data_IF_239100860151
#
_entry.id   IF_239100860151
#
_cell.length_a   1.000
_cell.length_b   1.000
_cell.length_c   1.000
_cell.angle_alpha   90.00
_cell.angle_beta   90.00
_cell.angle_gamma   90.00
#
_symmetry.space_group_name_H-M   'P 1'
#
loop_
_entity.id
_entity.type
_entity.pdbx_description
1 polymer ?
#
# COMPACT_ATOMS: atom_id res chain seq x y z
N UNK A 1 -43.22 -32.34 1.86
CA UNK A 1 -43.62 -31.98 2.90
C UNK A 1 -44.47 -31.20 3.46
N UNK A 2 -45.60 -30.56 2.93
CA UNK A 2 -46.86 -29.99 2.37
C UNK A 2 -48.23 -31.05 2.79
N UNK A 3 -47.58 -31.63 2.03
CA UNK A 3 -48.52 -33.29 2.17
C UNK A 3 -49.02 -33.87 3.92
N UNK A 4 -47.60 -34.12 4.08
CA UNK A 4 -47.37 -34.46 5.43
C UNK A 4 -48.23 -33.96 6.08
N UNK A 5 -47.81 -32.41 6.48
CA UNK A 5 -48.45 -31.71 7.75
C UNK A 5 -50.00 -31.59 7.08
N UNK A 6 -50.42 -31.47 6.06
CA UNK A 6 -52.04 -31.87 5.88
C UNK A 6 -52.50 -32.72 6.44
N UNK A 7 -52.21 -34.11 6.49
CA UNK A 7 -52.38 -35.53 7.18
C UNK A 7 -52.08 -35.54 8.44
N UNK A 8 -51.34 -34.53 8.86
CA UNK A 8 -51.16 -34.77 10.68
C UNK A 8 -52.48 -33.13 10.55
N UNK A 9 -52.40 -32.44 10.12
CA UNK A 9 -53.80 -31.68 10.69
C UNK A 9 -55.22 -32.61 10.46
N UNK A 10 -55.37 -33.27 9.12
CA UNK A 10 -56.68 -33.53 9.60
C UNK A 10 -56.96 -34.97 10.45
N UNK A 11 -55.24 -35.67 10.98
CA UNK A 11 -55.49 -36.80 11.72
C UNK A 11 -56.22 -35.68 13.01
N UNK A 12 -55.46 -35.22 13.33
CA UNK A 12 -55.18 -34.50 14.78
C UNK A 12 -57.24 -33.87 14.59
N UNK A 13 -57.76 -33.21 13.94
CA UNK A 13 -59.04 -32.55 13.81
C UNK A 13 -60.15 -33.85 13.50
N UNK A 14 -59.59 -35.13 13.29
CA UNK A 14 -60.61 -36.43 13.24
C UNK A 14 -60.59 -36.64 14.98
N UNK A 15 -59.18 -36.70 15.35
CA UNK A 15 -59.56 -37.14 16.70
C UNK A 15 -59.75 -35.96 18.01
N UNK A 16 -60.14 -35.00 17.41
CA UNK A 16 -60.76 -33.83 18.12
C UNK A 16 -62.04 -33.92 18.12
N UNK A 17 -63.09 -34.69 16.90
CA UNK A 17 -63.45 -34.43 17.15
C UNK A 17 -64.77 -35.85 17.33
N UNK A 18 -63.88 -36.89 17.36
CA UNK A 18 -64.29 -38.04 17.97
C UNK A 18 -64.20 -38.12 19.43
N UNK A 19 -63.54 -36.90 19.82
CA UNK A 19 -63.60 -36.54 21.34
C UNK A 19 -64.82 -36.19 21.53
N UNK A 20 -66.07 -35.93 21.49
CA UNK A 20 -66.81 -34.61 21.27
C UNK A 20 -68.08 -35.38 22.48
N UNK A 21 -67.56 -36.28 23.12
CA UNK A 21 -68.15 -36.96 24.18
C UNK A 21 -67.16 -37.69 25.66
N UNK A 22 -66.19 -37.88 25.47
CA UNK A 22 -65.07 -38.09 25.81
C UNK A 22 -63.91 -37.14 26.12
N UNK A 23 -63.85 -36.28 27.08
CA UNK A 23 -62.59 -35.08 27.09
C UNK A 23 -61.08 -35.99 27.22
N UNK A 24 -60.74 -35.38 26.25
CA UNK A 24 -59.04 -35.33 26.37
C UNK A 24 -58.54 -36.63 28.11
N UNK A 25 -57.95 -38.04 27.72
CA UNK A 25 -57.48 -38.39 28.54
C UNK A 25 -56.43 -37.01 29.42
N UNK A 26 -56.61 -37.49 30.73
CA UNK A 26 -55.90 -36.35 31.58
C UNK A 26 -54.35 -35.93 31.34
N UNK A 27 -54.03 -36.89 31.23
CA UNK A 27 -52.31 -37.26 30.36
C UNK A 27 -52.00 -35.96 29.45
N UNK A 28 -53.13 -36.37 28.49
CA UNK A 28 -52.64 -35.33 26.82
C UNK A 28 -53.23 -34.18 27.59
N UNK A 29 -54.14 -33.85 28.83
CA UNK A 29 -54.63 -32.31 28.89
C UNK A 29 -52.98 -31.65 29.83
N UNK A 30 -52.60 -32.68 30.61
CA UNK A 30 -51.53 -32.21 31.20
C UNK A 30 -50.55 -31.62 30.12
N UNK A 31 -49.89 -32.42 28.90
CA UNK A 31 -49.02 -32.28 28.47
C UNK A 31 -49.05 -31.37 27.54
N UNK A 32 -50.43 -31.07 26.74
CA UNK A 32 -50.76 -29.87 26.01
C UNK A 32 -50.60 -28.70 27.21
N UNK A 33 -50.46 -28.54 28.34
CA UNK A 33 -50.57 -27.19 29.19
C UNK A 33 -49.05 -27.12 29.52
N UNK A 34 -48.14 -28.47 29.69
CA UNK A 34 -46.85 -28.44 29.96
C UNK A 34 -46.01 -27.59 28.69
N UNK A 35 -46.83 -28.23 27.57
CA UNK A 35 -45.99 -27.50 26.38
C UNK A 35 -46.35 -26.06 26.01
N UNK A 36 -47.36 -25.88 26.13
CA UNK A 36 -47.93 -24.60 25.96
C UNK A 36 -47.26 -23.05 27.00
N UNK A 37 -47.09 -23.85 28.25
CA UNK A 37 -46.24 -23.06 29.38
C UNK A 37 -44.99 -22.96 28.90
N UNK A 38 -44.20 -23.58 28.46
CA UNK A 38 -43.08 -24.08 27.83
C UNK A 38 -43.16 -23.28 26.81
N UNK A 39 -43.95 -23.29 25.78
CA UNK A 39 -43.91 -22.32 24.60
C UNK A 39 -43.45 -20.89 24.74
N UNK A 40 -44.66 -20.45 25.95
CA UNK A 40 -44.82 -19.27 26.39
C UNK A 40 -44.04 -18.70 27.07
N UNK A 41 -42.68 -19.27 28.34
CA UNK A 41 -41.90 -18.65 28.95
C UNK A 41 -40.47 -18.55 28.13
N UNK A 42 -40.28 -19.80 26.94
CA UNK A 42 -39.58 -19.64 25.54
C UNK A 42 -39.54 -18.16 24.96
N UNK A 43 -40.97 -17.86 24.18
CA UNK A 43 -41.32 -16.69 23.45
C UNK A 43 -40.89 -15.60 24.66
N UNK A 44 -41.33 -15.59 26.05
CA UNK A 44 -41.17 -14.49 27.07
C UNK A 44 -39.44 -14.06 26.50
N UNK A 45 -39.12 -15.04 26.96
CA UNK A 45 -37.29 -14.90 27.21
C UNK A 45 -36.84 -14.23 25.63
N UNK A 46 -37.36 -14.91 24.97
CA UNK A 46 -36.92 -13.98 23.32
C UNK A 46 -37.31 -13.31 23.20
N UNK A 47 -38.31 -12.54 23.68
CA UNK A 47 -39.26 -11.22 23.49
C UNK A 47 -38.32 -10.30 24.37
N UNK A 48 -37.68 -10.86 25.80
CA UNK A 48 -36.86 -9.96 26.35
C UNK A 48 -35.57 -10.17 25.73
N UNK A 49 -34.99 -11.16 24.93
CA UNK A 49 -33.67 -10.88 24.60
C UNK A 49 -33.74 -9.91 23.54
N UNK A 50 -35.07 -9.57 22.52
CA UNK A 50 -34.95 -8.79 21.39
C UNK A 50 -35.42 -7.57 21.83
N UNK A 51 -36.04 -7.33 22.81
CA UNK A 51 -36.26 -5.79 23.71
C UNK A 51 -34.62 -5.54 24.50
N UNK A 52 -34.23 -6.02 25.12
CA UNK A 52 -32.76 -5.46 25.60
C UNK A 52 -31.72 -5.91 24.44
N UNK A 53 -31.95 -5.72 22.95
CA UNK A 53 -30.89 -5.51 22.23
C UNK A 53 -29.64 -6.36 22.26
N UNK A 54 -29.80 -7.14 22.37
CA UNK A 54 -29.02 -8.27 22.54
C UNK A 54 -28.43 -8.94 21.05
N UNK A 55 -29.49 -9.05 20.53
CA UNK A 55 -29.14 -9.14 18.93
C UNK A 55 -28.63 -7.92 18.16
N UNK A 56 -28.72 -6.84 18.98
CA UNK A 56 -27.95 -5.65 18.43
C UNK A 56 -26.64 -5.26 18.51
N UNK A 57 -26.37 -5.67 19.64
CA UNK A 57 -24.84 -5.27 20.07
C UNK A 57 -23.91 -5.59 19.74
N UNK A 58 -23.34 -6.51 18.99
CA UNK A 58 -22.49 -6.90 17.97
C UNK A 58 -22.30 -6.01 17.17
N UNK A 59 -23.36 -5.83 16.06
CA UNK A 59 -22.87 -4.19 15.04
C UNK A 59 -22.65 -2.98 15.71
N UNK A 60 -23.64 -2.54 16.81
CA UNK A 60 -23.17 -1.69 17.61
C UNK A 60 -21.53 -1.49 18.44
N UNK A 61 -21.33 -2.04 19.27
CA UNK A 61 -20.01 -2.39 19.50
C UNK A 61 -18.72 -2.12 18.50
N UNK A 62 -18.94 -2.88 17.32
CA UNK A 62 -17.65 -3.17 16.72
C UNK A 62 -17.30 -1.85 15.63
N UNK A 63 -18.26 -1.29 15.31
CA UNK A 63 -18.55 0.01 14.63
C UNK A 63 -17.36 0.58 15.23
N UNK A 64 -17.58 1.24 16.34
CA UNK A 64 -16.81 2.66 17.16
C UNK A 64 -14.61 1.96 16.81
N UNK A 65 -14.77 0.59 17.28
CA UNK A 65 -13.84 0.30 17.14
C UNK A 65 -13.17 0.06 15.60
N UNK A 66 -13.74 -0.33 14.70
CA UNK A 66 -13.64 -0.44 13.53
C UNK A 66 -13.81 1.12 12.74
N UNK A 67 -14.31 2.17 13.33
CA UNK A 67 -13.70 3.63 12.77
C UNK A 67 -12.30 4.00 13.32
N UNK A 68 -11.96 3.62 14.82
CA UNK A 68 -10.89 4.05 15.55
C UNK A 68 -9.51 3.34 14.81
N UNK A 69 -9.68 2.32 14.64
CA UNK A 69 -8.63 1.63 13.61
C UNK A 69 -8.42 2.13 12.10
N UNK A 70 -9.93 2.31 11.33
CA UNK A 70 -9.58 2.90 10.18
C UNK A 70 -8.58 4.32 10.63
N UNK A 71 -9.34 5.85 11.46
CA UNK A 71 -8.98 6.21 11.67
C UNK A 71 -7.03 6.50 12.12
N UNK A 72 -6.42 5.26 13.06
CA UNK A 72 -5.27 5.32 12.99
C UNK A 72 -4.23 4.87 12.27
N UNK A 73 -5.10 3.95 11.07
CA UNK A 73 -3.89 3.26 10.17
C UNK A 73 -3.98 4.58 9.11
N UNK A 74 -5.29 5.29 8.47
CA UNK A 74 -5.37 6.23 7.98
C UNK A 74 -4.09 7.44 8.01
N UNK A 75 -4.38 7.75 9.25
CA UNK A 75 -3.56 9.12 10.16
C UNK A 75 -1.90 8.89 10.10
N UNK A 76 -1.43 7.08 10.13
CA UNK A 76 -0.24 6.67 10.49
C UNK A 76 0.13 6.67 8.75
N UNK A 77 -0.14 6.08 7.99
CA UNK A 77 -0.59 5.88 6.48
C UNK A 77 0.11 7.60 6.26
N UNK A 78 -0.77 8.47 6.19
CA UNK A 78 -0.69 9.84 5.51
C UNK A 78 0.30 10.37 6.55
N UNK A 79 0.75 10.70 7.85
CA UNK A 79 1.62 11.00 8.33
C UNK A 79 2.99 10.40 7.85
N UNK A 80 3.42 9.17 7.68
CA UNK A 80 4.67 8.32 7.14
C UNK A 80 4.93 8.67 5.95
N UNK A 81 3.94 8.60 4.67
CA UNK A 81 4.12 9.51 3.60
C UNK A 81 4.39 11.16 3.40
N UNK A 82 3.40 11.63 4.16
CA UNK A 82 4.16 13.11 4.11
C UNK A 82 5.79 13.56 4.80
N UNK A 83 5.76 12.79 5.75
CA UNK A 83 7.50 12.95 6.29
C UNK A 83 8.09 12.41 5.55
N UNK A 84 7.82 11.17 4.57
CA UNK A 84 8.43 10.97 3.37
C UNK A 84 8.73 11.89 2.20
N UNK A 85 7.87 12.22 1.85
CA UNK A 85 8.16 13.00 0.94
C UNK A 85 8.44 14.32 1.13
N UNK A 86 8.56 14.91 2.93
CA UNK A 86 9.27 16.22 3.17
C UNK A 86 10.93 15.91 3.06
N UNK A 87 11.47 14.78 3.72
CA UNK A 87 12.83 14.71 3.71
C UNK A 87 13.07 14.05 2.41
N UNK A 88 12.29 13.57 1.00
CA UNK A 88 13.36 13.22 -0.22
C UNK A 88 13.02 14.88 -0.67
N UNK A 89 12.13 16.02 -0.08
CA UNK A 89 12.30 17.51 -0.75
C UNK A 89 14.01 17.32 -0.16
N UNK A 90 14.26 17.46 0.68
CA UNK A 90 15.44 18.02 2.13
C UNK A 90 16.48 17.33 1.28
N UNK A 91 16.64 15.60 1.01
CA UNK A 91 17.38 15.55 0.01
C UNK A 91 17.76 15.89 -0.93
N UNK A 92 16.70 16.09 -2.00
CA UNK A 92 16.64 16.96 -3.19
C UNK A 92 17.22 18.25 -3.25
N UNK A 93 17.02 18.92 -2.24
CA UNK A 93 17.84 20.49 -1.80
C UNK A 93 19.42 19.78 -1.59
N UNK A 94 20.00 18.96 -0.65
CA UNK A 94 20.87 18.97 -0.05
C UNK A 94 22.29 18.35 -1.16
N UNK A 95 21.75 17.53 -1.87
CA UNK A 95 22.06 16.95 -2.71
C UNK A 95 22.22 18.40 -4.18
N UNK A 96 21.24 18.25 -4.25
CA UNK A 96 21.55 19.80 -5.45
C UNK A 96 22.71 20.87 -5.27
N UNK A 97 22.72 21.34 -3.56
CA UNK A 97 23.33 22.30 -3.59
C UNK A 97 24.96 21.82 -3.52
N UNK A 98 25.17 20.52 -2.51
CA UNK A 98 26.28 20.16 -2.84
C UNK A 98 27.09 19.70 -3.89
N UNK A 99 25.88 18.92 -5.44
CA UNK A 99 26.69 18.32 -6.58
C UNK A 99 27.00 19.65 -6.90
N UNK A 100 26.10 20.63 -7.40
CA UNK A 100 26.54 21.80 -7.58
C UNK A 100 27.51 22.64 -7.37
N UNK A 101 28.21 22.98 -6.44
CA UNK A 101 29.63 23.37 -5.62
C UNK A 101 30.24 22.60 -6.14
N UNK A 102 30.47 21.14 -5.98
CA UNK A 102 31.42 19.84 -6.70
C UNK A 102 31.70 19.98 -7.59
N UNK A 103 30.90 20.18 -8.77
CA UNK A 103 31.03 20.13 -10.21
C UNK A 103 31.63 21.65 -10.71
N UNK A 104 31.51 23.20 -9.99
CA UNK A 104 31.81 24.37 -9.96
C UNK A 104 33.50 24.05 -9.76
N UNK A 105 33.80 23.71 -8.51
CA UNK A 105 35.05 23.32 -7.94
C UNK A 105 35.83 22.75 -9.31
N UNK A 106 35.42 21.68 -10.01
CA UNK A 106 36.43 21.35 -11.21
C UNK A 106 35.87 21.87 -12.50
N UNK A 107 35.36 23.02 -12.65
CA UNK A 107 35.21 23.73 -13.55
C UNK A 107 34.13 22.95 -14.55
N UNK A 108 32.98 22.38 -14.38
CA UNK A 108 32.09 21.64 -15.05
C UNK A 108 30.80 22.84 -14.82
N UNK A 109 29.44 21.97 -15.45
CA UNK A 109 28.57 22.52 -15.14
C UNK A 109 27.13 21.55 -14.93
N UNK A 110 26.46 21.41 -14.35
CA UNK A 110 25.34 20.23 -14.09
C UNK A 110 24.32 20.93 -15.07
N UNK A 111 24.35 22.28 -15.60
CA UNK A 111 23.58 22.28 -17.22
C UNK A 111 23.66 21.05 -18.30
N UNK A 112 25.15 21.08 -18.49
CA UNK A 112 25.50 19.94 -19.40
C UNK A 112 26.00 18.83 -18.89
N UNK A 113 25.69 17.92 -17.90
CA UNK A 113 26.10 16.81 -17.17
C UNK A 113 26.52 16.22 -18.50
N UNK A 114 26.19 15.89 -19.32
CA UNK A 114 26.39 14.68 -20.51
C UNK A 114 27.57 15.29 -21.31
N UNK A 115 27.83 15.89 -21.28
CA UNK A 115 29.39 16.25 -21.94
C UNK A 115 30.31 15.51 -20.45
N UNK A 116 30.16 15.97 -19.49
CA UNK A 116 31.59 14.99 -18.40
C UNK A 116 31.25 13.73 -17.82
N UNK A 117 30.97 12.69 -18.70
CA UNK A 117 30.80 11.63 -18.23
C UNK A 117 32.00 10.77 -16.95
N UNK A 118 33.45 11.17 -17.21
CA UNK A 118 34.33 11.06 -16.27
C UNK A 118 33.93 11.56 -14.83
N UNK A 119 33.22 12.61 -14.91
CA UNK A 119 33.17 12.79 -13.50
C UNK A 119 31.83 12.60 -12.68
N UNK A 120 30.88 12.11 -13.12
CA UNK A 120 29.86 11.08 -12.78
C UNK A 120 30.01 10.23 -11.73
N UNK A 121 30.74 9.73 -12.05
CA UNK A 121 31.13 8.38 -10.65
C UNK A 121 31.56 9.38 -9.49
N UNK A 122 32.99 9.99 -9.63
CA UNK A 122 33.45 11.31 -8.28
C UNK A 122 31.55 11.92 -8.01
N UNK A 123 31.31 12.69 -8.65
CA UNK A 123 30.16 13.29 -8.07
C UNK A 123 29.16 12.41 -6.99
N UNK A 124 29.03 10.99 -8.19
CA UNK A 124 27.96 10.06 -7.13
C UNK A 124 28.86 9.91 -5.82
N UNK A 125 29.91 9.89 -6.02
CA UNK A 125 30.71 8.74 -4.76
C UNK A 125 30.68 9.90 -3.73
N UNK A 126 30.55 10.98 -3.51
CA UNK A 126 30.77 12.27 -2.59
C UNK A 126 29.34 12.28 -2.40
N UNK A 127 28.32 12.01 -2.69
CA UNK A 127 27.28 11.75 -2.25
C UNK A 127 26.77 10.82 -1.57
N UNK A 128 27.55 9.91 -1.42
CA UNK A 128 27.38 8.28 -1.00
C UNK A 128 26.87 8.53 0.22
N UNK A 129 27.27 9.30 1.38
CA UNK A 129 27.30 9.21 2.94
C UNK A 129 26.15 10.17 3.16
N UNK A 130 25.30 10.73 2.70
CA UNK A 130 24.26 11.67 2.16
C UNK A 130 22.85 10.90 2.09
N UNK A 131 23.28 9.92 1.03
CA UNK A 131 21.88 8.80 1.03
C UNK A 131 21.71 7.97 1.65
N UNK A 132 23.48 7.43 2.65
CA UNK A 132 23.55 6.42 3.48
C UNK A 132 22.60 6.87 4.78
N UNK A 133 23.35 8.09 5.44
CA UNK A 133 22.35 9.43 6.19
C UNK A 133 20.95 9.00 6.30
N UNK A 134 20.55 9.77 4.57
CA UNK A 134 19.09 9.91 4.74
C UNK A 134 18.34 8.80 5.04
N UNK A 135 18.71 7.59 4.09
CA UNK A 135 18.35 6.00 4.52
C UNK A 135 17.79 5.64 6.10
N UNK A 136 19.01 6.09 6.67
CA UNK A 136 18.84 5.43 8.19
C UNK A 136 17.77 6.20 8.75
N UNK A 137 17.71 7.93 8.47
CA UNK A 137 16.89 8.85 9.18
C UNK A 137 15.30 8.15 8.85
N UNK A 138 15.62 7.38 7.28
CA UNK A 138 13.55 7.68 6.65
C UNK A 138 13.42 6.01 7.28
N UNK A 139 11.73 5.92 7.17
CA UNK A 139 11.22 4.69 7.33
C UNK A 139 11.06 4.02 5.69
N UNK A 140 11.77 3.96 5.03
CA UNK A 140 12.05 3.79 3.63
C UNK A 140 12.74 2.41 3.33
N UNK A 141 12.33 1.98 2.40
CA UNK A 141 12.92 0.56 2.02
C UNK A 141 14.31 0.25 1.01
N UNK A 142 14.55 2.05 0.48
CA UNK A 142 15.86 2.18 -0.22
C UNK A 142 15.48 3.98 -0.46
N UNK A 143 17.05 4.13 -1.08
CA UNK A 143 17.10 5.54 -1.23
C UNK A 143 18.05 5.77 -2.37
N UNK A 144 17.58 6.80 -3.63
CA UNK A 144 18.36 6.70 -5.02
C UNK A 144 18.44 8.39 -5.11
N UNK A 145 19.50 8.27 -5.77
CA UNK A 145 19.83 9.57 -7.38
C UNK A 145 20.21 8.86 -8.59
N UNK A 146 19.52 9.84 -9.29
CA UNK A 146 19.65 9.47 -10.57
C UNK A 146 19.77 10.78 -11.57
N UNK A 147 20.71 10.46 -12.17
CA UNK A 147 21.25 11.98 -13.26
C UNK A 147 20.32 11.63 -14.20
N UNK A 148 20.25 12.93 -15.19
CA UNK A 148 20.16 12.47 -16.28
C UNK A 148 21.21 12.52 -17.46
N UNK A 149 22.47 11.88 -17.04
CA UNK A 149 23.88 11.87 -17.57
C UNK A 149 24.28 10.10 -17.72
N UNK A 150 24.74 9.74 -18.83
CA UNK A 150 25.38 8.45 -18.26
C UNK A 150 26.96 8.42 -18.38
N UNK A 151 27.12 7.53 -17.86
CA UNK A 151 29.03 7.57 -18.12
C UNK A 151 29.34 6.59 -19.08
N UNK A 152 28.64 6.31 -19.77
CA UNK A 152 29.05 5.30 -21.02
C UNK A 152 28.08 5.87 -22.54
N UNK A 153 28.43 7.29 -22.83
CA UNK A 153 27.60 7.90 -23.71
C UNK A 153 27.98 6.98 -25.13
N UNK A 154 28.75 6.23 -25.00
CA UNK A 154 29.23 6.06 -26.81
C UNK A 154 28.60 4.30 -26.83
N UNK A 155 28.51 3.86 -25.70
CA UNK A 155 27.68 2.67 -26.03
C UNK A 155 26.03 2.43 -26.52
N UNK A 156 25.52 1.39 -27.62
CA UNK A 156 24.37 1.12 -28.31
C UNK A 156 23.18 1.06 -26.96
N UNK A 157 22.25 1.73 -26.91
CA UNK A 157 21.41 2.00 -26.02
C UNK A 157 21.66 2.88 -24.85
N UNK A 158 22.43 3.58 -24.27
CA UNK A 158 22.90 4.69 -23.82
C UNK A 158 21.80 5.60 -23.40
N UNK A 159 21.27 6.30 -25.00
CA UNK A 159 19.89 7.15 -24.49
C UNK A 159 19.15 6.63 -22.91
N UNK A 160 18.89 5.73 -23.03
CA UNK A 160 18.13 4.68 -22.26
C UNK A 160 18.67 4.69 -21.05
N UNK A 161 20.07 4.84 -20.74
CA UNK A 161 21.16 4.33 -19.28
C UNK A 161 21.46 5.34 -18.74
N UNK A 162 20.67 5.67 -17.42
CA UNK A 162 21.31 6.78 -16.67
C UNK A 162 22.22 6.47 -15.69
N UNK A 163 23.29 7.04 -15.02
CA UNK A 163 23.80 7.42 -13.63
C UNK A 163 23.21 7.29 -12.61
N UNK A 164 23.49 6.40 -11.57
CA UNK A 164 23.07 6.66 -10.37
C UNK A 164 23.19 6.00 -9.43
N UNK A 165 23.04 6.09 -7.90
CA UNK A 165 23.06 5.28 -6.74
C UNK A 165 21.96 5.11 -6.21
N UNK A 166 21.78 3.54 -5.99
CA UNK A 166 20.60 3.19 -5.22
C UNK A 166 20.50 1.73 -4.31
N UNK A 167 20.38 2.36 -2.96
CA UNK A 167 20.73 1.77 -1.50
C UNK A 167 19.41 0.94 -1.34
N UNK A 168 19.42 -0.01 -1.20
CA UNK A 168 18.51 -1.34 -0.79
C UNK A 168 18.52 -1.18 1.06
N UNK A 169 17.44 -0.86 1.62
CA UNK A 169 17.60 -1.79 3.02
C UNK A 169 16.89 -3.23 3.04
N UNK A 170 17.69 -4.16 3.25
CA UNK A 170 17.36 -5.59 3.22
C UNK A 170 16.65 -6.01 4.00
N UNK A 171 16.13 -5.57 5.52
CA UNK A 171 15.18 -5.81 6.67
C UNK A 171 14.90 -4.38 6.93
N UNK A 172 13.59 -4.21 6.37
CA UNK A 172 12.95 -3.31 6.62
C UNK A 172 12.48 -3.49 7.97
N UNK A 173 13.24 -3.34 9.18
CA UNK A 173 12.87 -3.23 10.46
C UNK A 173 12.25 -2.05 11.29
N UNK A 174 11.20 -2.51 11.45
CA UNK A 174 10.64 -1.42 12.71
C UNK A 174 11.25 -1.28 13.87
N UNK A 175 11.87 -2.94 14.24
CA UNK A 175 12.11 -2.78 15.11
C UNK A 175 13.85 -2.75 15.42
N UNK A 176 14.94 -2.15 14.79
CA UNK A 176 15.94 -2.96 14.71
C UNK A 176 16.67 -1.65 13.26
N UNK A 177 17.08 -0.31 14.27
CA UNK A 177 17.69 1.10 13.41
C UNK A 177 18.71 0.80 12.83
N UNK A 178 19.26 -0.46 13.18
CA UNK A 178 21.18 -0.70 12.48
C UNK A 178 21.04 -0.75 10.97
N UNK A 179 21.91 -0.16 10.77
CA UNK A 179 22.23 -0.06 8.94
C UNK A 179 23.42 -1.23 8.43
N UNK A 180 22.85 -2.73 8.86
CA UNK A 180 24.15 -3.46 8.97
C UNK A 180 23.47 -4.15 7.83
N UNK A 181 22.17 -3.99 7.01
CA UNK A 181 21.70 -4.51 6.18
C UNK A 181 21.56 -3.73 4.61
N UNK A 182 22.44 -2.71 4.91
CA UNK A 182 22.53 -2.01 3.42
C UNK A 182 23.38 -2.37 2.21
N UNK A 183 22.38 -2.59 1.41
CA UNK A 183 22.98 -3.20 0.05
C UNK A 183 22.84 -2.20 -1.20
N UNK A 184 23.72 -2.33 -2.13
CA UNK A 184 24.02 -1.66 -3.31
C UNK A 184 23.42 -1.97 -4.51
N UNK A 185 21.99 -1.86 -5.00
CA UNK A 185 21.40 -2.04 -6.21
C UNK A 185 21.66 -1.64 -7.16
N UNK A 186 21.93 -0.54 -7.58
CA UNK A 186 22.39 0.00 -8.64
C UNK A 186 23.36 1.03 -8.80
N UNK A 187 24.47 1.35 -9.60
CA UNK A 187 25.04 2.44 -9.47
C UNK A 187 26.94 1.44 -9.53
N UNK A 188 27.95 2.40 -10.02
CA UNK A 188 29.11 2.24 -9.71
C UNK A 188 29.88 1.36 -9.08
N UNK A 189 30.18 0.04 -9.20
CA UNK A 189 30.85 -0.77 -8.22
C UNK A 189 32.04 -0.52 -7.16
N UNK A 190 32.74 0.50 -7.83
CA UNK A 190 33.92 1.46 -7.44
C UNK A 190 33.75 1.51 -6.48
N UNK A 191 32.46 2.69 -6.58
CA UNK A 191 32.00 2.84 -5.21
C UNK A 191 31.58 2.48 -4.31
N UNK A 192 30.56 1.10 -4.35
CA UNK A 192 30.52 0.36 -3.14
C UNK A 192 30.89 -0.60 -2.69
N UNK A 193 32.62 -0.70 -3.56
CA UNK A 193 33.75 -1.33 -3.51
C UNK A 193 34.39 -0.69 -2.42
N UNK A 194 34.67 0.45 -2.47
CA UNK A 194 35.54 1.56 -1.90
C UNK A 194 34.88 1.70 -0.32
N UNK A 195 33.60 1.73 -0.33
CA UNK A 195 32.76 2.06 1.32
C UNK A 195 32.27 0.42 1.68
N UNK A 196 32.85 -0.59 1.36
CA UNK A 196 32.07 -1.76 2.15
C UNK A 196 31.00 -2.57 1.79
N UNK A 197 30.00 -1.59 1.43
CA UNK A 197 28.79 -1.73 0.46
C UNK A 197 28.74 -3.19 -0.12
N UNK A 198 27.77 -4.20 0.74
CA UNK A 198 27.61 -5.50 -0.16
C UNK A 198 26.22 -4.88 -1.49
N UNK A 199 27.01 -5.89 -2.34
CA UNK A 199 26.25 -6.00 -3.88
C UNK A 199 25.40 -6.86 -4.04
N UNK A 200 24.13 -6.05 -4.16
CA UNK A 200 23.06 -7.24 -4.67
C UNK A 200 23.71 -8.00 -5.81
N UNK A 201 22.86 -9.22 -6.55
CA UNK A 201 23.11 -10.47 -7.19
C UNK A 201 22.77 -9.84 -8.71
N UNK A 202 21.26 -8.84 -8.79
CA UNK A 202 20.52 -8.01 -9.30
C UNK A 202 21.29 -6.91 -10.05
N UNK A 203 22.37 -6.79 -9.43
CA UNK A 203 22.99 -5.48 -9.35
C UNK A 203 23.06 -4.81 -11.01
N UNK A 204 23.25 -3.35 -11.33
CA UNK A 204 23.70 -2.70 -12.78
C UNK A 204 24.22 -1.64 -12.28
N UNK A 205 24.91 -1.29 -13.49
CA UNK A 205 26.20 -0.11 -13.36
C UNK A 205 24.89 1.27 -13.19
N UNK A 206 23.79 1.11 -14.27
CA UNK A 206 23.39 2.04 -14.58
C UNK A 206 21.57 1.36 -14.81
N UNK A 207 20.86 2.62 -14.32
CA UNK A 207 19.23 2.16 -14.07
C UNK A 207 18.83 2.65 -15.94
N UNK A 208 17.88 1.63 -16.34
CA UNK A 208 17.62 2.22 -17.44
C UNK A 208 16.24 2.79 -17.35
N UNK A 209 16.07 3.86 -18.04
CA UNK A 209 14.85 4.63 -17.71
C UNK A 209 13.51 4.04 -18.19
N UNK A 210 13.66 2.99 -19.11
CA UNK A 210 12.74 2.32 -19.61
C UNK A 210 11.80 1.69 -18.66
N UNK A 211 12.86 1.35 -17.63
CA UNK A 211 12.15 0.62 -16.80
C UNK A 211 11.50 1.23 -14.91
N UNK A 212 11.40 2.95 -15.42
CA UNK A 212 11.75 3.76 -14.56
C UNK A 212 10.89 4.70 -14.92
N UNK A 213 9.47 4.27 -15.43
CA UNK A 213 8.24 5.10 -15.86
C UNK A 213 7.97 6.49 -15.44
N UNK A 214 8.21 6.91 -14.46
CA UNK A 214 8.10 8.30 -14.06
C UNK A 214 9.21 9.44 -14.03
N UNK A 215 10.23 8.32 -14.18
CA UNK A 215 11.41 9.66 -14.44
C UNK A 215 11.42 10.64 -15.65
N UNK A 216 10.85 10.61 -16.69
CA UNK A 216 10.99 11.47 -17.37
C UNK A 216 9.69 12.57 -17.53
N UNK A 217 8.40 12.01 -16.81
CA UNK A 217 7.48 12.70 -16.38
C UNK A 217 8.20 13.58 -15.50
N UNK A 218 8.52 13.20 -14.24
CA UNK A 218 9.03 14.03 -13.49
C UNK A 218 10.22 15.39 -13.99
N UNK A 219 11.11 14.87 -14.75
CA UNK A 219 11.62 15.82 -15.36
C UNK A 219 11.13 16.58 -16.31
N UNK A 220 10.10 16.27 -16.99
CA UNK A 220 9.57 17.10 -17.59
C UNK A 220 8.25 18.06 -16.60
N UNK A 221 7.50 17.77 -16.01
CA UNK A 221 6.86 18.63 -15.37
C UNK A 221 8.02 19.53 -14.47
N UNK A 222 9.15 19.13 -14.14
CA UNK A 222 10.05 19.97 -13.60
C UNK A 222 10.78 21.03 -14.42
N UNK A 223 10.56 20.95 -15.61
CA UNK A 223 11.06 21.77 -16.42
C UNK A 223 10.29 23.06 -17.04
N UNK A 224 8.91 22.18 -17.05
CA UNK A 224 7.81 22.92 -17.51
C UNK A 224 7.08 23.87 -16.30
N UNK A 225 6.87 23.26 -15.51
CA UNK A 225 6.37 24.05 -14.41
C UNK A 225 6.92 24.83 -13.28
N UNK A 226 7.20 26.10 -13.37
CA UNK A 226 8.31 26.85 -12.37
C UNK A 226 7.53 26.46 -10.56
N UNK A 227 7.28 25.53 -10.32
CA UNK A 227 6.81 25.57 -8.68
C UNK A 227 7.63 25.54 -8.19
N UNK A 228 7.67 25.71 -6.56
CA UNK A 228 8.63 25.58 -5.51
C UNK A 228 8.70 23.98 -5.47
N UNK A 229 9.93 23.45 -5.41
CA UNK A 229 10.54 22.07 -4.97
C UNK A 229 9.47 21.19 -4.52
N UNK A 230 9.01 22.12 -2.95
CA UNK A 230 8.46 21.17 -2.06
C UNK A 230 6.77 20.74 -3.00
N UNK A 231 6.50 21.10 -4.36
CA UNK A 231 5.31 20.96 -4.88
C UNK A 231 5.30 20.09 -5.93
N UNK A 232 6.81 19.37 -6.29
CA UNK A 232 7.71 19.33 -7.46
C UNK A 232 7.56 17.42 -7.00
N UNK A 233 7.49 16.98 -5.99
CA UNK A 233 7.84 15.52 -5.61
C UNK A 233 6.49 14.97 -6.16
N UNK A 234 6.53 13.72 -6.74
CA UNK A 234 5.83 12.34 -7.14
C UNK A 234 6.08 11.00 -6.80
N UNK A 235 5.03 10.50 -6.52
CA UNK A 235 4.77 9.34 -5.99
C UNK A 235 4.29 8.54 -7.00
N UNK A 236 5.21 7.49 -7.26
CA UNK A 236 4.62 6.16 -8.44
C UNK A 236 3.48 5.47 -7.63
N UNK A 237 2.72 4.74 -9.00
CA UNK A 237 2.63 2.91 -8.25
C UNK A 237 3.15 2.61 -7.60
N UNK A 238 2.86 1.91 -7.29
CA UNK A 238 3.47 0.42 -7.35
C UNK A 238 4.50 -0.04 -8.90
N UNK A 239 5.61 -0.48 -8.58
CA UNK A 239 6.23 -0.84 -9.72
C UNK A 239 7.14 -2.05 -9.28
N UNK A 240 7.68 -2.79 -9.79
CA UNK A 240 8.30 -4.32 -9.99
C UNK A 240 9.79 -3.69 -10.43
N UNK A 241 10.54 -3.64 -9.42
CA UNK A 241 11.83 -3.11 -10.20
C UNK A 241 12.98 -4.22 -10.58
N UNK A 242 13.85 -4.28 -11.23
CA UNK A 242 14.24 -5.29 -12.12
C UNK A 242 14.77 -6.14 -11.31
N UNK A 243 14.64 -7.33 -11.66
CA UNK A 243 15.86 -8.88 -10.68
C UNK A 243 14.72 -8.62 -9.38
N UNK A 244 13.76 -7.53 -8.47
CA UNK A 244 12.69 -8.39 -7.98
C UNK A 244 11.20 -8.93 -8.33
N UNK A 245 10.75 -9.58 -7.58
CA UNK A 245 10.09 -9.99 -7.32
C UNK A 245 8.55 -8.76 -6.58
N UNK A 246 8.91 -7.93 -5.83
CA UNK A 246 8.25 -7.44 -5.11
C UNK A 246 8.14 -6.06 -5.69
N UNK A 247 6.97 -5.28 -5.69
CA UNK A 247 6.59 -4.17 -5.46
C UNK A 247 7.08 -2.88 -4.73
N UNK A 248 7.27 -1.76 -5.23
CA UNK A 248 7.66 -0.36 -4.71
C UNK A 248 7.23 0.39 -5.04
N UNK A 249 6.69 1.21 -4.04
CA UNK A 249 6.47 2.70 -4.53
C UNK A 249 7.33 4.06 -4.45
N UNK A 250 7.82 4.51 -5.15
CA UNK A 250 8.83 5.58 -5.46
C UNK A 250 8.70 7.16 -4.94
N UNK A 251 9.16 7.79 -3.80
CA UNK A 251 8.60 9.25 -3.68
C UNK A 251 9.87 9.80 -4.48
N UNK A 252 9.59 10.46 -5.47
CA UNK A 252 11.17 11.51 -6.32
C UNK A 252 10.54 12.51 -6.67
N UNK A 253 11.71 13.36 -6.61
CA UNK A 253 11.49 14.73 -6.00
C UNK A 253 13.02 15.02 -7.22
N UNK A 254 12.82 16.17 -8.29
CA UNK A 254 13.92 16.71 -9.19
C UNK A 254 15.00 17.09 -8.66
N UNK A 255 16.10 17.20 -9.15
CA UNK A 255 17.42 18.06 -8.87
C UNK A 255 17.40 18.99 -9.50
N UNK A 256 17.74 20.18 -9.15
CA UNK A 256 17.51 21.44 -9.57
C UNK A 256 18.65 22.50 -9.18
N UNK A 257 19.54 22.74 -10.11
CA UNK A 257 20.92 23.83 -9.96
C UNK A 257 20.33 25.03 -9.47
N UNK A 258 21.23 26.38 -9.06
CA UNK A 258 20.34 27.04 -8.70
C UNK A 258 19.68 28.06 -9.58
N UNK A 259 20.04 27.79 -10.99
CA UNK A 259 19.54 28.74 -12.01
C UNK A 259 17.98 28.21 -12.20
N UNK A 260 17.21 26.70 -11.54
CA UNK A 260 16.50 25.91 -12.29
C UNK A 260 16.50 24.95 -13.12
N UNK A 261 17.74 24.28 -13.34
CA UNK A 261 18.14 23.75 -14.50
C UNK A 261 17.89 22.11 -13.85
N UNK A 262 17.40 21.11 -14.76
CA UNK A 262 17.24 19.92 -13.88
C UNK A 262 17.80 18.99 -14.34
N UNK A 263 18.79 18.54 -13.18
CA UNK A 263 20.08 17.57 -14.12
C UNK A 263 19.73 16.29 -12.98
N UNK A 264 18.79 15.69 -13.08
CA UNK A 264 18.38 14.59 -12.69
C UNK A 264 17.10 14.50 -11.34
N UNK A 265 17.21 13.27 -10.74
CA UNK A 265 16.01 12.75 -9.61
C UNK A 265 16.90 11.89 -8.26
N UNK A 266 15.87 12.64 -7.29
CA UNK A 266 16.21 12.05 -6.21
C UNK A 266 15.30 11.45 -5.40
N UNK A 267 15.26 10.14 -4.17
CA UNK A 267 13.99 10.29 -3.59
C UNK A 267 14.66 9.06 -2.86
N UNK A 268 12.90 8.17 -2.65
CA UNK A 268 12.69 7.20 -1.98
C UNK A 268 12.14 5.87 -2.22
N UNK A 269 12.09 4.65 -1.41
CA UNK A 269 11.16 3.59 -2.45
C UNK A 269 10.59 3.70 -0.82
N UNK A 270 9.53 2.97 -1.08
CA UNK A 270 8.80 1.74 -0.09
C UNK A 270 8.23 0.87 -0.59
N UNK A 271 8.77 -0.43 -0.21
CA UNK A 271 8.53 -1.67 -0.58
C UNK A 271 7.02 -2.10 0.15
N UNK A 272 6.64 -3.22 -1.00
CA UNK A 272 5.53 -3.80 -0.30
C UNK A 272 5.74 -4.63 1.03
N UNK A 273 6.53 -5.33 1.23
CA UNK A 273 7.11 -5.68 2.19
C UNK A 273 7.31 -4.71 3.51
N UNK A 274 7.57 -3.63 3.10
CA UNK A 274 7.41 -2.75 4.37
C UNK A 274 6.46 -1.62 4.83
N UNK A 275 5.66 -1.76 3.90
CA UNK A 275 4.48 -1.32 3.64
C UNK A 275 3.11 -2.34 4.46
N UNK A 276 3.39 -3.43 4.36
CA UNK A 276 2.63 -4.81 4.82
C UNK A 276 3.26 -5.32 5.95
N UNK A 277 4.27 -5.00 6.75
CA UNK A 277 4.71 -4.83 8.31
C UNK A 277 4.39 -3.91 9.06
N UNK A 278 4.19 -2.42 8.06
CA UNK A 278 4.06 -1.23 9.12
C UNK A 278 2.45 -1.14 9.26
N UNK A 279 1.31 -1.87 8.04
CA UNK A 279 0.02 -1.09 8.27
C UNK A 279 -0.97 -2.19 8.10
N UNK A 280 -0.10 -3.76 8.52
CA UNK A 280 -0.98 -5.03 8.45
C UNK A 280 -2.23 -4.41 9.87
N UNK A 281 -3.39 -4.52 9.97
CA UNK A 281 -4.03 -4.71 10.71
C UNK A 281 -3.89 -5.61 12.28
N UNK A 282 -3.77 -4.87 13.80
CA UNK A 282 -3.00 -5.83 14.82
C UNK A 282 -4.30 -6.85 15.53
N UNK A 283 -5.07 -6.05 15.31
CA UNK A 283 -6.52 -7.06 15.95
C UNK A 283 -6.69 -8.11 14.91
N UNK A 284 -6.87 -9.38 16.55
CA UNK A 284 -7.17 -10.62 16.11
C UNK A 284 -8.69 -10.87 15.81
N UNK A 285 -9.35 -10.10 15.75
CA UNK A 285 -11.09 -9.83 16.02
C UNK A 285 -11.02 -9.47 14.43
N UNK A 286 -10.34 -8.54 13.59
CA UNK A 286 -10.38 -8.59 12.05
C UNK A 286 -9.61 -9.09 11.26
N UNK A 287 -9.21 -10.26 11.26
CA UNK A 287 -8.50 -10.85 10.09
C UNK A 287 -8.70 -10.67 8.71
N UNK A 288 -9.55 -10.14 8.47
CA UNK A 288 -10.03 -10.27 7.02
C UNK A 288 -10.14 -8.44 6.69
N UNK A 289 -9.36 -7.56 7.85
CA UNK A 289 -9.03 -6.03 7.71
C UNK A 289 -7.87 -6.04 6.50
N UNK A 290 -8.23 -5.32 5.38
CA UNK A 290 -6.83 -5.13 4.36
C UNK A 290 -6.90 -3.70 4.52
N UNK A 291 -5.75 -3.25 4.11
CA UNK A 291 -4.97 -1.96 4.21
C UNK A 291 -4.42 -2.03 2.63
N UNK A 292 -5.20 -0.58 1.81
CA UNK A 292 -4.56 -0.62 0.78
C UNK A 292 -4.20 0.63 0.34
N UNK A 293 -3.24 0.92 -0.60
CA UNK A 293 -3.02 2.29 -0.99
C UNK A 293 -2.85 1.93 -2.31
N UNK A 294 -3.81 2.69 -2.67
CA UNK A 294 -4.10 2.17 -4.76
C UNK A 294 -3.94 3.74 -5.06
N UNK A 295 -3.37 3.51 -6.23
CA UNK A 295 -3.71 4.78 -7.27
C UNK A 295 -5.03 4.84 -7.72
N UNK A 296 -5.39 6.13 -7.64
CA UNK A 296 -7.23 6.76 -8.27
C UNK A 296 -6.87 7.45 -9.05
N UNK A 297 -7.27 6.97 -10.60
CA UNK A 297 -7.42 7.46 -11.71
C UNK A 297 -8.94 7.70 -12.88
N UNK A 298 -9.31 8.87 -13.06
CA UNK A 298 -11.03 9.01 -13.56
C UNK A 298 -11.72 8.22 -12.50
N UNK A 299 -11.87 8.25 -11.26
CA UNK A 299 -12.67 8.02 -10.07
C UNK A 299 -12.61 5.99 -9.73
N UNK A 300 -11.48 5.56 -10.25
CA UNK A 300 -11.37 4.63 -10.01
C UNK A 300 -10.18 4.17 -9.78
N UNK A 301 -10.65 2.96 -8.62
CA UNK A 301 -8.88 2.60 -7.88
C UNK A 301 -8.37 0.95 -8.54
N UNK A 302 -7.44 1.64 -9.30
CA UNK A 302 -6.61 0.67 -9.83
C UNK A 302 -5.53 0.15 -8.78
N UNK A 303 -6.15 -1.41 -8.88
CA UNK A 303 -5.55 -2.70 -7.84
C UNK A 303 -4.46 -2.76 -8.39
N UNK A 304 -3.47 -2.96 -9.69
CA UNK A 304 -2.51 -3.26 -10.06
C UNK A 304 -1.30 -1.75 -9.68
N UNK A 305 -0.40 -1.96 -9.49
CA UNK A 305 0.65 -0.97 -8.81
C UNK A 305 -0.34 -0.73 -7.37
N UNK A 306 -1.07 -1.30 -6.31
CA UNK A 306 -1.48 -1.06 -5.10
C UNK A 306 -0.87 -1.66 -4.35
N UNK A 307 -0.29 -1.23 -2.92
CA UNK A 307 0.77 -2.19 -1.80
C UNK A 307 -0.56 -2.08 -1.07
N UNK A 308 -0.67 -3.41 -0.09
CA UNK A 308 -1.44 -4.19 0.16
C UNK A 308 -0.77 -4.50 1.68
N UNK A 309 -1.33 -4.24 2.42
CA UNK A 309 -0.75 -4.85 4.19
C UNK A 309 -2.45 -5.51 4.49
N UNK A 310 -2.35 -6.79 5.38
CA UNK A 310 -3.27 -7.80 5.73
C UNK A 310 -3.32 -9.13 4.56
N UNK A 311 -4.25 -9.82 4.89
CA UNK A 311 -4.38 -11.49 4.05
C UNK A 311 -5.00 -10.92 2.91
N UNK A 312 -4.64 -10.55 1.59
CA UNK A 312 -4.82 -10.33 0.38
C UNK A 312 -4.03 -11.23 -0.58
N UNK A 313 -4.71 -12.72 -1.27
CA UNK A 313 -4.04 -13.43 -1.67
C UNK A 313 -4.32 -13.16 -3.11
N UNK A 314 -4.81 -12.28 -3.64
CA UNK A 314 -5.37 -12.15 -4.98
C UNK A 314 -3.97 -11.23 -5.91
N UNK A 315 -3.29 -11.55 -6.58
CA UNK A 315 -2.34 -10.80 -7.43
C UNK A 315 -3.43 -10.42 -8.86
N UNK A 316 -3.54 -9.16 -8.59
CA UNK A 316 -4.54 -7.90 -9.47
C UNK A 316 -3.57 -8.00 -10.76
N UNK A 317 -3.96 -7.79 -11.93
CA UNK A 317 -3.76 -7.56 -13.23
C UNK A 317 -3.91 -6.47 -13.46
N UNK A 318 -3.08 -5.40 -14.64
CA UNK A 318 -3.70 -4.39 -14.89
C UNK A 318 -5.05 -3.30 -15.11
N UNK A 319 -6.11 -4.57 -15.80
CA UNK A 319 -7.17 -4.41 -16.19
C UNK A 319 -8.00 -4.37 -14.25
N UNK A 320 -7.86 -4.92 -13.55
CA UNK A 320 -8.26 -4.97 -12.08
C UNK A 320 -8.56 -3.73 -11.55
N UNK A 321 -9.68 -3.11 -11.05
CA UNK A 321 -9.76 -1.92 -10.85
C UNK A 321 -11.32 -2.08 -9.90
N UNK A 322 -11.36 -1.03 -9.17
CA UNK A 322 -12.70 -0.90 -8.18
C UNK A 322 -13.45 0.27 -8.71
N UNK A 323 -14.79 0.80 -9.14
CA UNK A 323 -15.26 1.97 -9.07
C UNK A 323 -15.98 2.27 -7.48
N UNK A 324 -16.54 3.62 -7.57
CA UNK A 324 -16.52 4.07 -5.96
C UNK A 324 -18.10 3.98 -5.82
N UNK A 325 -18.38 3.28 -7.12
CA UNK A 325 -20.18 2.86 -6.92
C UNK A 325 -20.10 1.49 -6.06
N UNK A 326 -18.92 0.64 -6.32
CA UNK A 326 -19.15 -0.89 -5.46
C UNK A 326 -18.42 -0.84 -4.07
N UNK A 327 -18.22 0.47 -3.60
CA UNK A 327 -18.33 0.97 -2.35
C UNK A 327 -19.62 1.53 -1.66
N UNK A 328 -20.14 0.74 -1.06
CA UNK A 328 -21.73 1.24 -0.28
C UNK A 328 -21.17 1.99 1.35
N UNK A 329 -21.82 3.01 1.58
CA UNK A 329 -21.52 3.54 2.83
C UNK A 329 -22.84 2.54 3.66
N UNK A 330 -22.18 1.71 4.18
CA UNK A 330 -23.34 0.90 5.29
C UNK A 330 -23.04 1.46 6.36
N UNK A 331 -23.53 2.21 7.07
CA UNK A 331 -23.62 2.80 8.72
C UNK A 331 -21.93 3.28 8.61
N UNK A 332 -21.65 4.30 8.02
CA UNK A 332 -20.54 5.04 7.99
C UNK A 332 -19.16 4.14 7.70
N UNK A 333 -19.26 2.74 6.91
CA UNK A 333 -18.52 2.00 6.49
C UNK A 333 -18.49 1.63 5.33
N UNK A 334 -17.10 1.72 4.63
CA UNK A 334 -17.28 1.11 2.86
C UNK A 334 -17.72 -0.03 3.03
N UNK A 335 -18.71 -0.94 2.70
CA UNK A 335 -18.24 -2.16 1.93
C UNK A 335 -18.34 -2.33 0.87
N UNK A 336 -17.61 -2.69 0.54
CA UNK A 336 -17.00 -3.70 -1.02
C UNK A 336 -17.64 -4.94 -0.93
N UNK A 337 -18.47 -4.75 -2.17
CA UNK A 337 -19.33 -5.77 -2.58
C UNK A 337 -18.66 -6.20 -3.86
N UNK A 338 -17.76 -7.18 -3.90
CA UNK A 338 -17.17 -7.95 -5.39
C UNK A 338 -18.46 -8.33 -5.99
N UNK A 339 -17.95 -7.63 -7.33
CA UNK A 339 -18.96 -7.93 -8.45
C UNK A 339 -19.48 -9.48 -8.35
N UNK A 340 -20.23 -9.74 -8.48
CA UNK A 340 -20.39 -11.33 -9.43
C UNK A 340 -20.01 -11.26 -10.70
N UNK A 341 -18.90 -12.11 -10.75
CA UNK A 341 -18.40 -12.20 -12.28
C UNK A 341 -17.84 -10.72 -13.15
N UNK A 342 -16.77 -9.95 -12.74
CA UNK A 342 -16.43 -9.51 -14.36
C UNK A 342 -16.07 -10.79 -15.22
N UNK A 343 -16.95 -10.74 -16.03
CA UNK A 343 -16.45 -11.17 -17.19
C UNK A 343 -15.30 -10.51 -18.32
N UNK A 344 -13.97 -10.90 -18.31
CA UNK A 344 -13.49 -10.12 -19.28
C UNK A 344 -13.40 -9.65 -20.20
N UNK A 345 -13.64 -8.88 -20.55
CA UNK A 345 -13.67 -8.60 -22.17
C UNK A 345 -12.73 -7.80 -23.01
#
# INVERSE_FOLDING_TARGET
MWNKFKEIIEMNRNIICQSGHRGLPMSLRLFLFLTLFLSSILLGVLLILFIAGMFRTGQLVHKPILEGELNHITDAVSKSFGRLSAQAVELSKELSISMEQNIKERGGSLSNLQEYPELLENLLDEELDRLVGALEKSRASGVFILLDATVNPYLPGSENSRSCIYLKNMEPNIVNEMSANMRYYTGPMTIARKNGIHILPQWQMEMDIKRMPYFEKVITTAREQKLPLSRLYKRSRGIVLPGYSERAMLCMVPLLTSDGTVFGICGFDVSEMLFKLSYTPKSKDYNHLICMLSPVYQDKLHLYGALFAGNFSEKPDASTYMTFDNFSLSNGFYKYTQPEKVEYA
#
